data_IF_025569558050
#
_entry.id   IF_025569558050
#
_cell.length_a   1.000
_cell.length_b   1.000
_cell.length_c   1.000
_cell.angle_alpha   90.00
_cell.angle_beta   90.00
_cell.angle_gamma   90.00
#
_symmetry.space_group_name_H-M   'P 1'
#
loop_
_entity.id
_entity.type
_entity.pdbx_description
1 polymer ?
#
# COMPACT_ATOMS: atom_id res chain seq x y z
N UNK A 1 -4.00 13.89 30.74
CA UNK A 1 -2.77 12.67 30.73
C UNK A 1 -2.83 12.93 29.11
N UNK A 2 -1.31 12.96 29.12
CA UNK A 2 -0.70 13.59 27.97
C UNK A 2 -0.79 12.79 27.07
N UNK A 3 -0.66 12.62 25.83
CA UNK A 3 -0.64 11.37 25.26
C UNK A 3 0.71 10.69 25.07
N UNK A 4 1.28 10.08 25.25
CA UNK A 4 2.69 9.29 25.54
C UNK A 4 3.47 9.64 23.93
N UNK A 5 3.83 10.77 23.61
CA UNK A 5 4.94 10.68 22.08
C UNK A 5 5.43 9.50 21.67
N UNK A 6 4.50 8.63 21.10
CA UNK A 6 5.12 7.13 20.46
C UNK A 6 6.12 7.85 19.57
N UNK A 7 6.97 7.10 19.67
CA UNK A 7 8.10 7.45 18.73
C UNK A 7 7.52 6.62 17.42
N UNK A 8 7.77 7.24 16.11
CA UNK A 8 7.14 7.00 14.85
C UNK A 8 7.99 5.67 14.44
N UNK A 9 7.32 4.83 13.68
CA UNK A 9 7.71 3.50 13.20
C UNK A 9 8.56 4.04 11.36
N UNK A 10 9.68 3.95 11.34
CA UNK A 10 10.00 4.16 10.16
C UNK A 10 10.32 3.07 9.31
N UNK A 11 9.28 3.13 7.93
CA UNK A 11 10.16 1.81 7.37
C UNK A 11 11.34 2.10 6.46
N UNK A 12 11.43 0.69 6.14
CA UNK A 12 12.73 0.56 4.91
C UNK A 12 13.95 1.20 5.49
N UNK A 13 14.06 1.05 6.58
CA UNK A 13 15.52 1.78 7.31
C UNK A 13 16.15 0.16 7.70
N UNK A 14 14.84 -0.26 8.83
CA UNK A 14 15.32 -1.74 9.55
C UNK A 14 14.26 -2.41 9.09
N UNK A 15 14.13 -3.87 9.29
CA UNK A 15 13.72 -4.80 9.30
C UNK A 15 12.18 -3.95 10.43
N UNK A 16 11.19 -4.58 9.82
CA UNK A 16 9.81 -4.57 11.05
C UNK A 16 10.05 -5.53 11.91
N UNK A 17 9.91 -4.83 13.03
CA UNK A 17 9.61 -5.85 14.32
C UNK A 17 8.08 -6.31 14.67
N UNK A 18 8.06 -7.72 15.48
CA UNK A 18 6.29 -7.51 16.16
C UNK A 18 5.98 -6.62 17.04
N UNK A 19 7.00 -6.09 18.14
CA UNK A 19 6.84 -5.09 18.11
C UNK A 19 6.37 -3.54 17.59
N UNK A 20 7.02 -3.29 16.39
CA UNK A 20 6.45 -2.15 15.66
C UNK A 20 5.10 -2.29 15.28
N UNK A 21 4.90 -3.69 15.05
CA UNK A 21 3.44 -4.13 14.41
C UNK A 21 2.52 -3.85 15.74
N UNK A 22 2.79 -4.18 17.39
CA UNK A 22 1.80 -4.13 18.08
C UNK A 22 1.71 -2.52 18.02
N UNK A 23 2.84 -1.59 18.14
CA UNK A 23 3.04 -0.35 18.51
C UNK A 23 1.69 0.20 17.44
N UNK A 24 2.13 -0.11 16.11
CA UNK A 24 1.28 0.82 15.18
C UNK A 24 -0.19 0.23 15.24
N UNK A 25 -0.46 -1.19 15.59
CA UNK A 25 -1.82 -1.54 15.55
C UNK A 25 -2.65 -1.19 16.47
N UNK A 26 -2.18 -1.46 17.85
CA UNK A 26 -2.91 -1.05 19.07
C UNK A 26 -2.56 0.38 20.04
N UNK A 27 -0.96 0.50 19.42
CA UNK A 27 -0.77 2.08 20.16
C UNK A 27 -1.10 3.30 19.19
N UNK A 28 -1.47 2.96 18.02
CA UNK A 28 -1.75 4.36 17.33
C UNK A 28 -0.06 4.93 16.82
N UNK A 29 1.22 4.21 17.24
CA UNK A 29 2.62 4.71 17.04
C UNK A 29 2.41 5.47 15.15
N UNK A 30 2.73 6.22 15.21
CA UNK A 30 2.61 7.18 13.54
C UNK A 30 4.12 6.34 12.64
N UNK A 31 3.51 6.44 11.38
CA UNK A 31 4.45 5.69 10.62
C UNK A 31 4.79 6.82 9.62
N UNK A 32 6.42 6.54 9.91
CA UNK A 32 6.97 7.02 8.24
C UNK A 32 7.55 6.24 6.99
N UNK A 33 7.67 6.86 6.27
CA UNK A 33 8.60 6.44 4.74
C UNK A 33 9.68 7.01 4.99
N UNK A 34 10.86 6.19 5.35
CA UNK A 34 12.39 6.31 5.06
C UNK A 34 12.90 6.90 3.57
N UNK A 35 13.96 7.66 4.01
CA UNK A 35 14.54 8.40 2.80
C UNK A 35 14.91 7.19 1.04
N UNK A 36 15.70 6.40 2.06
CA UNK A 36 16.02 5.35 1.42
C UNK A 36 14.89 4.22 0.44
N UNK A 37 13.64 4.39 1.16
CA UNK A 37 12.67 3.58 0.82
C UNK A 37 11.85 4.43 -0.28
N UNK A 38 11.97 5.42 -0.71
CA UNK A 38 10.94 6.33 -1.56
C UNK A 38 12.02 5.96 -2.52
N UNK A 39 13.52 6.01 -2.20
CA UNK A 39 14.15 6.29 -3.79
C UNK A 39 13.94 4.76 -3.99
N UNK A 40 13.71 3.51 -3.40
CA UNK A 40 13.97 2.39 -3.97
C UNK A 40 12.39 2.18 -4.77
N UNK A 41 11.73 2.68 -4.31
CA UNK A 41 9.63 2.81 -4.52
C UNK A 41 9.86 3.23 -6.03
N UNK A 42 10.39 4.61 -6.12
CA UNK A 42 11.12 5.49 -7.22
C UNK A 42 11.50 4.52 -8.02
N UNK A 43 12.68 4.12 -7.80
CA UNK A 43 13.30 3.39 -9.01
C UNK A 43 12.63 2.09 -9.31
N UNK A 44 12.03 1.22 -8.21
CA UNK A 44 11.55 -0.07 -9.10
C UNK A 44 9.90 0.82 -9.71
N UNK A 45 9.60 1.65 -9.43
CA UNK A 45 8.30 2.27 -10.57
C UNK A 45 8.92 3.08 -12.26
N UNK A 46 10.37 3.22 -12.12
CA UNK A 46 10.97 3.43 -13.29
C UNK A 46 10.60 2.47 -14.33
N UNK A 47 11.26 1.17 -13.80
CA UNK A 47 11.18 -0.14 -14.19
C UNK A 47 9.76 -0.85 -15.04
N UNK A 48 8.64 -0.39 -14.10
CA UNK A 48 7.39 -0.43 -14.47
C UNK A 48 7.43 0.44 -15.78
N UNK A 49 7.77 1.74 -15.70
CA UNK A 49 7.26 2.04 -16.77
C UNK A 49 7.67 1.94 -17.90
N UNK A 50 9.31 1.44 -17.79
CA UNK A 50 10.13 0.90 -18.99
C UNK A 50 9.36 -0.39 -19.40
N UNK A 51 8.78 -1.32 -18.67
CA UNK A 51 8.12 -2.34 -18.95
C UNK A 51 6.55 -2.16 -19.87
N UNK A 52 5.87 -0.92 -19.35
CA UNK A 52 4.66 -0.75 -19.93
C UNK A 52 5.10 -0.31 -21.35
N UNK A 53 6.02 0.41 -21.38
CA UNK A 53 6.15 0.63 -23.05
C UNK A 53 6.99 -0.40 -24.10
N UNK A 54 7.23 -1.73 -23.18
CA UNK A 54 7.50 -2.74 -23.99
C UNK A 54 6.48 -3.01 -25.00
N UNK A 55 7.03 -3.70 -26.11
CA UNK A 55 6.05 -4.26 -27.47
C UNK A 55 6.01 -5.89 -26.84
N UNK A 56 6.63 -6.75 -25.81
CA UNK A 56 6.29 -7.67 -25.41
C UNK A 56 5.25 -7.46 -24.30
N UNK A 57 4.33 -8.07 -24.12
CA UNK A 57 3.26 -8.33 -22.41
C UNK A 57 4.17 -8.89 -21.41
N UNK A 58 3.64 -7.79 -20.76
CA UNK A 58 4.21 -8.06 -19.53
C UNK A 58 2.88 -8.12 -18.38
N UNK A 59 2.67 -9.67 -17.96
CA UNK A 59 1.76 -9.87 -16.73
C UNK A 59 1.27 -8.39 -15.92
N UNK A 60 0.28 -8.00 -15.68
CA UNK A 60 -0.48 -6.81 -15.38
C UNK A 60 0.12 -5.17 -15.38
N UNK A 61 0.97 -5.34 -16.36
CA UNK A 61 1.70 -4.02 -16.54
C UNK A 61 1.00 -3.32 -18.08
N UNK A 62 1.49 -4.18 -18.75
CA UNK A 62 0.79 -4.55 -20.36
C UNK A 62 -0.26 -5.33 -20.73
N UNK A 63 -1.14 -6.31 -19.92
CA UNK A 63 -1.19 -6.95 -20.04
C UNK A 63 -2.64 -6.97 -18.82
N UNK A 64 -3.69 -7.93 -19.63
CA UNK A 64 -4.74 -7.93 -18.19
C UNK A 64 -4.53 -9.27 -17.15
N UNK A 65 -5.61 -9.51 -16.28
CA UNK A 65 -5.11 -10.37 -15.13
C UNK A 65 -6.68 -11.72 -15.18
N UNK A 66 -5.69 -12.98 -15.12
CA UNK A 66 -6.47 -14.19 -14.76
C UNK A 66 -6.62 -14.71 -16.29
N UNK A 67 -7.71 -14.71 -16.99
CA UNK A 67 -8.10 -15.06 -18.23
C UNK A 67 -7.59 -13.92 -19.48
N UNK A 68 -7.27 -13.06 -18.49
CA UNK A 68 -7.18 -11.89 -19.59
C UNK A 68 -5.44 -11.37 -19.69
N UNK A 69 -4.74 -12.87 -18.69
CA UNK A 69 -2.83 -12.25 -18.66
C UNK A 69 -2.25 -12.38 -19.86
N UNK A 70 -2.72 -12.63 -21.19
CA UNK A 70 -2.09 -13.12 -21.99
C UNK A 70 -2.29 -11.69 -23.26
N UNK A 71 -3.49 -11.28 -22.71
CA UNK A 71 -4.53 -10.39 -23.67
C UNK A 71 -3.66 -8.89 -23.29
N UNK A 72 -3.17 -8.25 -24.45
CA UNK A 72 -2.72 -6.91 -24.56
C UNK A 72 -3.55 -5.92 -24.49
N UNK A 73 -2.98 -4.95 -23.42
CA UNK A 73 -4.11 -3.49 -23.04
C UNK A 73 -3.68 -2.90 -23.24
N UNK A 74 -4.63 -2.28 -24.86
CA UNK A 74 -4.25 -0.54 -25.05
C UNK A 74 -4.13 0.46 -23.88
N UNK A 75 -3.19 1.20 -24.02
CA UNK A 75 -2.71 2.50 -23.10
C UNK A 75 -3.73 2.87 -22.67
N UNK A 76 -4.82 3.70 -23.71
CA UNK A 76 -5.74 4.48 -23.66
C UNK A 76 -7.29 3.17 -22.38
N UNK A 77 -6.69 2.51 -22.74
CA UNK A 77 -7.82 1.22 -21.32
C UNK A 77 -7.22 0.78 -20.25
N UNK A 78 -6.13 1.12 -19.87
CA UNK A 78 -4.97 0.65 -19.08
C UNK A 78 -5.42 0.75 -17.65
N UNK A 79 -6.26 2.79 -17.53
CA UNK A 79 -6.56 3.25 -16.78
C UNK A 79 -7.85 2.55 -16.07
N UNK A 80 -8.92 2.54 -17.32
CA UNK A 80 -9.92 1.55 -16.75
C UNK A 80 -10.25 0.30 -16.14
N UNK A 81 -8.82 -0.53 -16.77
CA UNK A 81 -8.88 -1.54 -16.29
C UNK A 81 -8.97 -1.57 -14.84
N UNK A 82 -7.68 -0.86 -14.36
CA UNK A 82 -7.34 -0.64 -13.19
C UNK A 82 -8.83 -0.12 -12.16
N UNK A 83 -9.33 0.93 -12.58
CA UNK A 83 -10.86 1.09 -12.23
C UNK A 83 -12.01 -0.29 -12.12
N UNK A 84 -12.01 -1.04 -13.13
CA UNK A 84 -12.62 -2.29 -13.12
C UNK A 84 -11.90 -3.18 -12.59
N UNK A 85 -10.60 -3.22 -12.11
CA UNK A 85 -9.88 -4.42 -10.82
C UNK A 85 -10.80 -3.83 -9.58
N UNK A 86 -10.45 -2.90 -9.05
CA UNK A 86 -10.95 -1.86 -7.92
C UNK A 86 -12.23 -2.49 -8.05
N UNK A 87 -12.98 -2.40 -8.65
CA UNK A 87 -14.56 -2.53 -8.50
C UNK A 87 -14.84 -4.26 -8.22
N UNK A 88 -13.94 -5.49 -8.55
CA UNK A 88 -14.28 -6.55 -9.40
C UNK A 88 -13.73 -7.13 -7.73
N UNK A 89 -13.18 -6.07 -7.33
CA UNK A 89 -12.55 -6.75 -5.57
C UNK A 89 -13.11 -6.56 -4.09
N UNK A 90 -13.55 -4.78 -4.95
CA UNK A 90 -14.96 -4.40 -3.82
C UNK A 90 -15.87 -5.09 -3.74
N UNK A 91 -15.88 -5.88 -2.88
CA UNK A 91 -17.20 -7.38 -2.53
C UNK A 91 -16.79 -7.77 -1.43
N UNK A 92 -16.64 -7.25 -0.27
CA UNK A 92 -16.46 -7.51 1.25
C UNK A 92 -17.95 -7.48 1.52
N UNK A 93 -18.08 -8.85 2.69
CA UNK A 93 -19.74 -9.04 3.47
C UNK A 93 -19.26 -9.45 4.86
N UNK A 94 -20.25 -9.41 5.47
CA UNK A 94 -19.88 -10.06 6.84
C UNK A 94 -19.59 -9.09 7.87
N UNK A 95 -19.46 -9.39 9.64
CA UNK A 95 -19.16 -8.29 10.04
C UNK A 95 -18.15 -7.65 10.00
N UNK A 96 -17.36 -7.10 10.88
CA UNK A 96 -16.43 -5.56 10.33
C UNK A 96 -14.94 -6.75 11.36
N UNK A 97 -13.80 -6.47 10.65
CA UNK A 97 -12.87 -6.85 10.69
C UNK A 97 -12.35 -5.74 11.82
N UNK A 98 -11.72 -5.96 13.15
CA UNK A 98 -11.20 -5.53 14.20
C UNK A 98 -10.19 -4.67 13.65
N UNK A 99 -9.81 -2.98 14.46
CA UNK A 99 -9.01 -2.16 13.93
C UNK A 99 -7.65 -2.23 14.10
N UNK A 100 -7.46 -3.16 15.30
CA UNK A 100 -5.68 -3.88 15.51
C UNK A 100 -5.15 -4.38 13.96
N UNK A 101 -6.32 -5.35 13.71
CA UNK A 101 -6.06 -6.38 12.36
C UNK A 101 -6.51 -5.66 11.05
N UNK A 102 -7.24 -4.77 11.03
CA UNK A 102 -6.98 -3.81 9.59
C UNK A 102 -5.98 -2.89 9.91
N UNK A 103 -5.63 -2.24 10.96
CA UNK A 103 -4.10 -1.11 11.16
C UNK A 103 -2.55 -2.18 10.54
N UNK A 104 -2.92 -3.44 11.47
CA UNK A 104 -1.43 -4.16 11.02
C UNK A 104 -1.80 -4.36 9.82
N UNK A 105 -2.62 -5.39 8.75
CA UNK A 105 -2.17 -5.43 7.63
C UNK A 105 -1.95 -4.27 6.85
N UNK A 106 -2.70 -3.23 7.09
CA UNK A 106 -2.32 -2.31 6.48
C UNK A 106 -0.83 -1.85 6.88
N UNK A 107 0.06 -1.66 7.54
CA UNK A 107 1.44 -1.57 7.81
C UNK A 107 2.52 -2.91 7.06
N UNK A 108 1.96 -3.66 7.23
CA UNK A 108 2.55 -4.67 6.62
C UNK A 108 2.40 -4.66 5.25
N UNK A 109 1.56 -4.06 4.82
CA UNK A 109 1.30 -3.90 3.41
C UNK A 109 2.19 -2.60 2.94
N UNK A 110 2.03 -1.55 3.41
CA UNK A 110 3.66 -0.81 3.34
C UNK A 110 4.30 -0.79 3.45
N UNK A 111 5.05 -1.65 4.38
CA UNK A 111 5.89 -2.18 4.59
C UNK A 111 6.45 -3.06 3.11
N UNK A 112 5.70 -3.53 2.62
CA UNK A 112 5.76 -4.16 1.06
C UNK A 112 5.96 -3.53 -0.01
N UNK A 113 5.28 -2.76 -0.06
CA UNK A 113 5.40 -1.27 -0.43
C UNK A 113 6.76 -0.67 -0.25
N UNK A 114 7.23 -0.35 0.70
CA UNK A 114 9.01 0.40 1.26
C UNK A 114 9.57 -0.58 0.76
N UNK A 115 9.76 -1.66 0.65
CA UNK A 115 10.61 -2.38 -0.10
C UNK A 115 11.30 -1.97 -1.24
N UNK A 116 10.48 -1.58 -2.04
CA UNK A 116 10.74 -0.88 -3.44
C UNK A 116 10.54 -2.09 -5.01
N UNK A 117 9.55 -2.88 -4.48
CA UNK A 117 9.89 -4.25 -5.15
C UNK A 117 8.23 -4.29 -5.87
N UNK A 118 7.14 -3.36 -6.01
CA UNK A 118 6.07 -3.51 -5.94
C UNK A 118 5.43 -2.30 -7.42
N UNK A 119 6.78 -1.69 -7.51
CA UNK A 119 6.70 -1.08 -8.94
C UNK A 119 5.74 0.27 -9.18
N UNK A 120 4.81 0.55 -7.67
CA UNK A 120 4.26 1.36 -7.58
C UNK A 120 4.89 2.98 -7.49
N UNK A 121 4.10 4.07 -7.74
CA UNK A 121 4.25 5.11 -7.60
C UNK A 121 4.57 5.99 -6.25
N UNK A 122 5.61 6.64 -6.08
CA UNK A 122 6.05 7.07 -4.50
C UNK A 122 4.68 7.87 -3.72
N UNK A 123 3.97 8.33 -4.31
CA UNK A 123 2.82 9.27 -3.85
C UNK A 123 1.67 7.51 -3.21
N UNK A 124 1.55 6.39 -4.16
CA UNK A 124 0.64 5.69 -3.39
C UNK A 124 1.64 5.08 -2.14
N UNK A 125 2.69 5.25 -1.66
CA UNK A 125 3.25 4.63 -0.68
C UNK A 125 2.92 5.76 0.39
N UNK A 126 3.36 7.10 0.13
CA UNK A 126 2.81 8.17 0.85
C UNK A 126 1.32 8.36 1.09
N UNK A 127 0.51 8.17 0.56
CA UNK A 127 -0.38 8.39 0.81
C UNK A 127 -1.18 6.79 1.46
N UNK A 128 -0.40 5.95 1.25
CA UNK A 128 -0.99 4.98 2.13
C UNK A 128 -0.71 5.08 3.19
N UNK A 129 0.77 5.62 4.19
CA UNK A 129 1.16 6.13 5.18
C UNK A 129 0.18 6.90 6.04
N UNK A 130 -0.31 7.68 4.99
CA UNK A 130 -1.58 8.86 5.55
C UNK A 130 -2.52 8.30 5.77
N UNK A 131 -2.94 7.56 4.78
CA UNK A 131 -4.58 6.83 5.58
C UNK A 131 -4.22 6.09 6.70
N UNK A 132 -2.93 5.44 6.68
CA UNK A 132 -2.78 4.99 8.62
C UNK A 132 -2.62 5.47 9.26
N UNK A 133 -1.69 6.64 9.13
CA UNK A 133 -2.01 7.61 10.33
C UNK A 133 -2.96 8.28 10.87
N UNK A 134 -3.88 8.73 9.59
CA UNK A 134 -5.70 9.67 9.69
C UNK A 134 -6.26 8.39 10.57
N UNK A 135 -6.54 7.11 10.09
CA UNK A 135 -7.15 5.69 10.76
C UNK A 135 -7.19 6.02 12.24
N UNK A 136 -6.35 5.93 12.73
CA UNK A 136 -6.35 6.57 14.46
C UNK A 136 -7.34 7.28 15.10
N UNK A 137 -8.04 8.76 14.58
CA UNK A 137 -8.69 9.59 15.57
C UNK A 137 -9.66 8.63 15.41
N UNK A 138 -9.96 8.75 13.19
CA UNK A 138 -11.63 8.05 12.65
C UNK A 138 -12.50 7.35 13.43
N UNK A 139 -11.51 6.17 13.32
CA UNK A 139 -12.37 4.74 14.16
C UNK A 139 -12.73 4.99 15.54
N UNK A 140 -12.16 5.87 16.32
CA UNK A 140 -12.54 6.54 17.81
C UNK A 140 -14.12 7.38 17.30
N UNK A 141 -14.22 7.64 16.23
CA UNK A 141 -14.95 9.12 15.88
C UNK A 141 -16.74 8.04 15.10
N UNK A 142 -16.26 6.57 14.73
CA UNK A 142 -17.43 5.53 14.29
C UNK A 142 -17.66 5.01 15.22
N UNK A 143 -17.06 4.28 16.65
CA UNK A 143 -17.13 3.41 16.67
C UNK A 143 -18.17 3.82 18.17
N UNK A 144 -17.98 5.91 18.82
CA UNK A 144 -18.50 6.52 19.80
C UNK A 144 -20.04 7.01 19.38
#
# INVERSE_FOLDING_TARGET
>A
MEPLATTPVVLGEASLTIGDVVAVARHDAPVELGATALERVAASQRVIVELANDTRPHYGVSTGFGALAKVQIPVEKRQQLQRSLIRSHAAGTGPEVEREVVRALMLLRLNTLASGRTGVRPVVAETYAAILNATAPLFAAIVG
#
